data_IF_988835040679
#
_entry.id   IF_988835040679
#
_cell.length_a   1.000
_cell.length_b   1.000
_cell.length_c   1.000
_cell.angle_alpha   90.00
_cell.angle_beta   90.00
_cell.angle_gamma   90.00
#
_symmetry.space_group_name_H-M   'P 1'
#
loop_
_entity.id
_entity.type
_entity.pdbx_description
1 polymer ?
#
# COMPACT_ATOMS: atom_id res chain seq x y z
N UNK A 1 4.29 -14.27 -8.49
CA UNK A 1 4.21 -12.88 -8.21
C UNK A 1 3.43 -12.86 -6.49
N UNK A 2 3.76 -11.84 -5.48
CA UNK A 2 3.21 -11.75 -4.77
C UNK A 2 2.23 -11.06 -4.80
N UNK A 3 1.05 -11.22 -3.47
CA UNK A 3 0.02 -11.47 -3.27
C UNK A 3 -0.73 -9.75 -2.67
N UNK A 4 -1.23 -9.47 -2.71
CA UNK A 4 -1.44 -8.09 -1.75
C UNK A 4 -1.02 -8.32 -0.10
N UNK A 5 -1.49 -9.06 0.29
CA UNK A 5 -1.01 -9.88 1.30
C UNK A 5 0.11 -9.34 2.07
N UNK A 6 0.94 -10.11 0.88
CA UNK A 6 2.11 -10.35 1.03
C UNK A 6 3.15 -9.09 1.11
N UNK A 7 3.08 -8.06 0.44
CA UNK A 7 3.21 -7.19 -0.37
C UNK A 7 2.70 -6.15 0.87
N UNK A 8 2.07 -5.94 1.82
CA UNK A 8 1.42 -4.95 2.64
C UNK A 8 2.30 -5.75 3.54
N UNK A 9 2.35 -6.45 4.23
CA UNK A 9 3.31 -7.50 5.31
C UNK A 9 4.78 -7.50 4.78
N UNK A 10 5.09 -7.02 3.72
CA UNK A 10 6.21 -6.60 3.39
C UNK A 10 6.71 -5.03 3.82
N UNK A 11 5.87 -4.04 3.76
CA UNK A 11 5.90 -3.00 4.08
C UNK A 11 5.91 -2.79 5.61
N UNK A 12 4.80 -3.08 6.05
CA UNK A 12 5.40 -3.39 7.29
C UNK A 12 6.52 -3.59 8.22
N UNK A 13 6.76 -4.90 7.94
CA UNK A 13 8.05 -5.55 8.76
C UNK A 13 8.93 -4.68 8.08
N UNK A 14 9.55 -3.76 6.68
CA UNK A 14 10.81 -3.47 6.76
C UNK A 14 10.73 -1.73 7.21
N UNK A 15 9.41 -1.57 7.29
CA UNK A 15 9.22 -0.13 8.47
C UNK A 15 9.52 -0.08 9.65
N UNK A 16 9.04 -1.38 10.54
CA UNK A 16 9.92 -1.97 11.78
C UNK A 16 11.00 -2.26 12.26
N UNK A 17 11.41 -2.91 11.27
CA UNK A 17 12.86 -3.08 10.97
C UNK A 17 14.10 -2.13 11.35
N UNK A 18 13.68 -0.77 10.14
CA UNK A 18 14.16 0.35 10.19
C UNK A 18 13.87 1.25 11.33
N UNK A 19 12.40 1.23 12.06
CA UNK A 19 12.31 1.68 13.48
C UNK A 19 13.60 1.13 14.53
N UNK A 20 13.49 -0.08 14.53
CA UNK A 20 14.60 -0.81 15.27
C UNK A 20 15.81 -0.37 15.56
N UNK A 21 16.48 0.32 14.26
CA UNK A 21 17.06 0.32 14.13
C UNK A 21 18.14 2.00 14.43
N UNK A 22 18.73 2.64 15.33
CA UNK A 22 18.80 4.07 15.77
C UNK A 22 20.34 4.10 14.77
N UNK A 23 19.85 5.48 14.33
CA UNK A 23 20.87 5.70 13.33
C UNK A 23 22.12 6.24 13.39
N UNK A 24 23.06 5.35 14.49
CA UNK A 24 23.81 6.04 15.32
C UNK A 24 25.65 6.30 14.75
N UNK A 25 25.77 4.98 13.30
CA UNK A 25 26.82 5.15 12.60
C UNK A 25 26.34 4.99 11.31
N UNK A 26 27.67 4.94 10.62
CA UNK A 26 27.71 4.90 8.90
C UNK A 26 26.52 3.79 8.62
N UNK A 27 27.27 2.62 9.19
CA UNK A 27 27.14 1.19 9.07
C UNK A 27 25.19 1.13 9.39
N UNK A 28 24.87 1.60 10.46
CA UNK A 28 23.27 1.59 10.94
C UNK A 28 22.36 2.12 10.19
N UNK A 29 23.17 3.73 9.89
CA UNK A 29 22.42 4.71 8.89
C UNK A 29 21.97 3.60 7.42
N UNK A 30 23.06 3.03 6.70
CA UNK A 30 22.96 2.24 5.49
C UNK A 30 22.11 1.00 5.56
N UNK A 31 21.82 0.37 6.68
CA UNK A 31 21.26 -0.47 7.01
C UNK A 31 19.34 0.18 7.06
N UNK A 32 19.19 0.97 8.13
CA UNK A 32 17.99 1.81 8.14
C UNK A 32 17.46 1.99 6.98
N UNK A 33 18.65 3.04 6.08
CA UNK A 33 18.20 3.38 4.84
C UNK A 33 17.27 1.93 4.08
N UNK A 34 17.99 1.20 3.77
CA UNK A 34 17.84 -0.20 3.03
C UNK A 34 16.22 -1.03 3.43
N UNK A 35 16.61 -0.78 4.73
CA UNK A 35 14.44 -1.10 5.33
C UNK A 35 14.02 -0.43 4.82
N UNK A 36 14.02 0.84 4.64
CA UNK A 36 13.17 2.19 4.42
C UNK A 36 12.85 2.01 2.78
N UNK A 37 13.86 2.04 1.90
CA UNK A 37 13.75 1.67 0.54
C UNK A 37 12.94 0.85 0.52
N UNK A 38 13.16 -0.79 0.69
CA UNK A 38 12.40 -2.00 0.77
C UNK A 38 11.28 -1.86 0.84
N UNK A 39 10.63 -0.97 1.81
CA UNK A 39 9.61 -0.65 2.20
C UNK A 39 8.53 -0.07 1.04
N UNK A 40 9.48 1.19 0.89
CA UNK A 40 8.67 1.99 -0.13
C UNK A 40 8.36 1.28 -1.31
N UNK A 41 9.66 0.42 -1.91
CA UNK A 41 9.29 -0.45 -2.94
C UNK A 41 8.10 -1.61 -3.26
N UNK A 42 8.12 -1.99 -1.52
CA UNK A 42 7.01 -3.00 -2.07
C UNK A 42 5.29 -2.11 -1.59
N UNK A 43 5.57 -0.62 -1.15
CA UNK A 43 4.77 -0.01 -1.17
C UNK A 43 3.70 0.23 -2.83
N UNK A 44 5.03 0.45 -3.50
CA UNK A 44 4.88 0.91 -5.15
C UNK A 44 3.96 -0.66 -5.30
N UNK A 45 4.88 -1.91 -5.33
CA UNK A 45 4.15 -2.77 -6.20
C UNK A 45 2.94 -2.73 -5.40
N UNK A 46 2.52 -2.53 -4.20
CA UNK A 46 1.05 -3.03 -3.48
C UNK A 46 0.36 -2.07 -4.74
N UNK A 47 0.78 -0.96 -4.68
CA UNK A 47 -0.19 0.31 -5.80
C UNK A 47 -0.39 -0.23 -6.65
N UNK A 48 0.13 -1.19 -7.90
CA UNK A 48 0.54 -1.22 -9.22
C UNK A 48 -0.68 -2.43 -9.15
N UNK A 49 -0.34 -3.60 -7.77
CA UNK A 49 -1.12 -4.80 -7.78
C UNK A 49 -2.99 -4.28 -7.28
N UNK A 50 -3.03 -3.19 -6.88
CA UNK A 50 -4.55 -3.04 -6.38
C UNK A 50 -4.82 -2.32 -7.38
N UNK A 51 -4.16 -1.08 -8.34
CA UNK A 51 -5.24 -0.92 -9.52
C UNK A 51 -5.23 -1.72 -10.41
N UNK A 52 -4.68 -2.70 -10.60
CA UNK A 52 -4.78 -3.91 -11.86
C UNK A 52 -5.87 -4.63 -11.26
N UNK A 53 -6.40 -4.83 -9.98
CA UNK A 53 -7.20 -5.62 -9.22
C UNK A 53 -8.48 -4.61 -9.67
N UNK A 54 -8.60 -3.47 -9.48
CA UNK A 54 -9.40 -2.16 -9.47
C UNK A 54 -9.98 -2.38 -11.17
N UNK A 55 -9.20 -2.47 -11.68
CA UNK A 55 -9.37 -2.67 -13.08
C UNK A 55 -10.03 -3.79 -13.33
N UNK A 56 -10.14 -4.78 -13.25
CA UNK A 56 -10.64 -6.10 -13.06
C UNK A 56 -11.87 -6.13 -12.65
N UNK A 57 -12.14 -5.52 -11.49
CA UNK A 57 -13.21 -5.75 -10.96
C UNK A 57 -14.33 -4.98 -11.34
N UNK A 58 -13.55 -3.63 -12.11
CA UNK A 58 -14.48 -2.88 -13.02
C UNK A 58 -14.85 -3.48 -14.51
N UNK A 59 -14.74 -4.46 -14.35
CA UNK A 59 -15.25 -5.23 -15.92
C UNK A 59 -16.67 -5.98 -15.46
N UNK A 60 -16.84 -6.02 -14.04
CA UNK A 60 -17.97 -6.30 -14.05
C UNK A 60 -18.12 -6.03 -11.92
N UNK A 61 -18.63 -4.89 -11.49
CA UNK A 61 -19.06 -4.13 -10.76
C UNK A 61 -19.60 -4.75 -9.64
N UNK A 62 -21.24 -4.77 -10.45
CA UNK A 62 -22.09 -5.51 -9.63
C UNK A 62 -21.56 -7.03 -9.03
N UNK A 63 -21.05 -7.81 -9.43
CA UNK A 63 -20.28 -9.07 -9.02
C UNK A 63 -19.57 -9.46 -7.78
N UNK A 64 -19.30 -7.83 -7.57
CA UNK A 64 -18.20 -7.71 -6.64
C UNK A 64 -19.02 -7.41 -5.72
N UNK A 65 -20.49 -7.16 -5.56
CA UNK A 65 -21.20 -7.05 -3.86
C UNK A 65 -22.18 -7.98 -3.82
N UNK A 66 -22.41 -8.56 -3.08
CA UNK A 66 -23.87 -9.28 -2.80
C UNK A 66 -24.93 -8.77 -1.34
N UNK A 67 -25.71 -8.55 -1.50
CA UNK A 67 -26.50 -7.77 -0.14
C UNK A 67 -26.63 -9.28 1.27
N UNK A 68 -27.08 -9.43 2.28
CA UNK A 68 -27.40 -10.29 2.88
C UNK A 68 -28.49 -11.73 2.46
N UNK A 69 -29.33 -11.08 1.44
CA UNK A 69 -29.99 -11.96 1.01
C UNK A 69 -29.43 -12.47 -0.04
N UNK A 70 -28.23 -11.98 -0.84
CA UNK A 70 -27.62 -12.79 -1.95
C UNK A 70 -28.33 -11.96 -3.44
N UNK A 71 -29.08 -11.22 -3.03
CA UNK A 71 -29.25 -9.76 -3.85
C UNK A 71 -28.03 -9.26 -4.38
N UNK A 72 -27.61 -9.22 -5.94
CA UNK A 72 -26.59 -8.07 -6.19
C UNK A 72 -27.11 -6.47 -6.28
N UNK A 73 -26.06 -6.12 -5.73
CA UNK A 73 -26.04 -4.80 -6.02
C UNK A 73 -25.89 -4.29 -7.49
N UNK A 74 -26.93 -2.93 -7.81
CA UNK A 74 -27.02 -2.18 -9.26
C UNK A 74 -25.37 -1.99 -9.77
N UNK A 75 -25.64 -2.51 -11.11
CA UNK A 75 -23.70 -1.72 -11.03
C UNK A 75 -23.55 -0.55 -11.40
N UNK A 76 -24.21 0.52 -11.54
CA UNK A 76 -24.24 1.78 -11.04
C UNK A 76 -23.51 2.24 -9.31
N UNK A 77 -24.23 1.35 -8.31
CA UNK A 77 -24.00 1.89 -6.88
C UNK A 77 -22.45 1.21 -6.75
N UNK A 78 -22.52 -0.25 -7.42
CA UNK A 78 -21.39 -1.00 -7.38
C UNK A 78 -19.56 -0.49 -8.11
N UNK A 79 -20.82 0.68 -8.61
CA UNK A 79 -19.56 1.04 -9.45
C UNK A 79 -18.72 2.43 -8.39
N UNK A 80 -19.71 2.63 -8.11
CA UNK A 80 -19.40 4.29 -7.11
C UNK A 80 -18.61 3.84 -5.50
N UNK A 81 -18.86 2.00 -5.35
CA UNK A 81 -18.13 1.99 -4.12
C UNK A 81 -16.87 1.25 -4.55
N UNK A 82 -16.75 1.18 -5.87
CA UNK A 82 -15.34 0.78 -6.40
C UNK A 82 -14.67 1.77 -6.39
N UNK A 83 -15.11 2.51 -6.79
CA UNK A 83 -14.24 4.28 -7.15
C UNK A 83 -13.76 4.51 -5.84
N UNK A 84 -15.14 4.86 -4.70
CA UNK A 84 -14.64 5.22 -3.45
C UNK A 84 -13.74 4.30 -2.62
N UNK A 85 -13.66 3.09 -2.90
CA UNK A 85 -13.08 2.41 -2.05
C UNK A 85 -11.21 2.52 -2.69
N UNK A 86 -11.50 2.51 -3.75
CA UNK A 86 -9.81 2.94 -4.92
C UNK A 86 -9.43 4.17 -4.43
N UNK A 87 -9.91 5.56 -4.31
CA UNK A 87 -9.96 6.71 -3.45
C UNK A 87 -9.18 6.89 -1.95
N UNK A 88 -9.80 5.85 -1.68
CA UNK A 88 -9.17 5.83 -0.40
C UNK A 88 -7.91 5.07 0.00
N UNK A 89 -8.25 3.79 -0.72
CA UNK A 89 -6.88 3.15 -0.66
C UNK A 89 -5.56 4.14 -1.41
N UNK A 90 -5.98 5.05 -2.72
CA UNK A 90 -4.71 5.47 -3.25
C UNK A 90 -4.40 6.40 -2.23
N UNK A 91 -5.29 7.48 -1.53
CA UNK A 91 -5.01 8.11 -0.49
C UNK A 91 -3.91 7.35 0.74
N UNK A 92 -4.42 6.47 0.77
CA UNK A 92 -3.57 5.91 2.15
C UNK A 92 -2.12 5.49 1.73
N UNK A 93 -2.26 5.32 0.63
CA UNK A 93 -0.64 4.86 -0.14
C UNK A 93 0.36 5.93 -0.41
N UNK A 94 -0.51 6.59 -0.96
CA UNK A 94 0.41 8.06 -1.39
C UNK A 94 0.80 8.90 0.49
N UNK A 95 -0.17 9.11 1.46
CA UNK A 95 0.37 9.10 2.74
C UNK A 95 1.41 8.33 3.27
N UNK A 96 1.18 6.70 3.07
CA UNK A 96 2.34 6.18 4.22
C UNK A 96 3.96 6.43 2.66
N UNK A 97 3.64 6.59 1.54
CA UNK A 97 4.51 6.73 0.64
C UNK A 97 5.08 8.44 0.89
N UNK A 98 4.51 9.52 1.54
CA UNK A 98 4.76 10.78 2.32
C UNK A 98 5.47 10.58 3.35
N UNK A 99 5.11 9.72 4.34
CA UNK A 99 6.16 9.71 5.36
C UNK A 99 7.69 8.64 5.46
N UNK A 100 7.47 7.54 4.58
CA UNK A 100 8.55 6.85 4.45
C UNK A 100 9.52 7.88 3.39
N UNK A 101 9.06 8.52 2.48
CA UNK A 101 10.29 9.82 2.03
C UNK A 101 10.81 10.84 2.81
N UNK A 102 9.96 11.47 3.49
CA UNK A 102 9.95 12.48 4.97
C UNK A 102 11.21 11.41 6.03
N UNK A 103 10.92 10.40 6.12
CA UNK A 103 11.97 9.68 7.08
C UNK A 103 13.12 9.43 6.46
N UNK A 104 13.32 9.17 5.05
CA UNK A 104 14.89 9.08 4.58
C UNK A 104 15.29 10.50 4.26
N UNK A 105 14.52 11.68 4.06
CA UNK A 105 15.19 13.06 4.04
C UNK A 105 15.55 13.09 4.87
N UNK A 106 14.79 12.89 6.26
CA UNK A 106 15.68 13.25 7.87
C UNK A 106 16.73 12.53 8.05
N UNK A 107 16.53 11.49 7.61
CA UNK A 107 17.66 10.34 7.89
C UNK A 107 18.97 10.77 7.42
N UNK A 108 19.15 11.25 5.84
CA UNK A 108 20.24 11.72 5.02
C UNK A 108 20.82 13.09 5.69
N UNK A 109 20.05 14.39 6.44
CA UNK A 109 20.28 14.97 6.95
C UNK A 109 21.05 14.79 8.47
N UNK A 110 21.09 13.71 8.93
CA UNK A 110 21.80 13.39 10.27
C UNK A 110 23.28 13.48 10.18
#
# INVERSE_FOLDING_TARGET
SKSVSELASEVVDHAEKANSIYPSDTARKELRKQHLLEARASLMALDVHLAHCYDLMMTNPSGCFTTGSGNSVGASDAKKKLEHMAQELGDLIDAENGLLTNVLKSDKSR
#
